data_IF_596475275195
#
_entry.id   IF_596475275195
#
_cell.length_a   1.000
_cell.length_b   1.000
_cell.length_c   1.000
_cell.angle_alpha   90.00
_cell.angle_beta   90.00
_cell.angle_gamma   90.00
#
_symmetry.space_group_name_H-M   'P 1'
#
loop_
_entity.id
_entity.type
_entity.pdbx_description
1 polymer ?
#
# COMPACT_ATOMS: atom_id res chain seq x y z
N UNK A 1 -21.88 -1.88 10.64
CA UNK A 1 -21.46 -1.81 8.96
C UNK A 1 -21.08 -0.73 8.77
N UNK A 2 -19.78 -0.05 8.73
CA UNK A 2 -20.06 0.87 8.65
C UNK A 2 -19.75 1.36 6.40
N UNK A 3 -20.94 2.68 5.91
CA UNK A 3 -21.36 2.35 4.45
C UNK A 3 -19.51 3.05 4.06
N UNK A 4 -19.48 2.67 2.99
CA UNK A 4 -17.99 3.09 1.99
C UNK A 4 -18.02 4.44 2.09
N UNK A 5 -17.59 5.75 2.05
CA UNK A 5 -17.87 6.60 1.13
C UNK A 5 -17.69 6.88 -0.14
N UNK A 6 -18.48 7.46 -0.89
CA UNK A 6 -18.32 7.32 -2.25
C UNK A 6 -16.65 8.00 -2.57
N UNK A 7 -16.13 7.21 -3.26
CA UNK A 7 -14.37 7.57 -3.55
C UNK A 7 -13.71 6.90 -2.76
N UNK A 8 -13.70 6.52 -1.86
CA UNK A 8 -13.22 5.73 -1.31
C UNK A 8 -13.11 4.57 -1.60
N UNK A 9 -11.11 4.21 -1.88
CA UNK A 9 -10.60 3.23 -2.23
C UNK A 9 -11.04 1.65 -1.40
N UNK A 10 -10.98 0.80 -2.52
CA UNK A 10 -11.05 -0.26 -1.02
C UNK A 10 -9.55 -0.77 -1.03
N UNK A 11 -9.13 -1.68 -0.16
CA UNK A 11 -7.88 -2.35 0.21
C UNK A 11 -7.12 -2.66 -0.67
N UNK A 12 -8.15 -3.68 -1.78
CA UNK A 12 -7.79 -4.31 -2.86
C UNK A 12 -6.98 -2.95 -3.91
N UNK A 13 -8.08 -1.80 -4.41
CA UNK A 13 -7.58 -1.10 -5.28
C UNK A 13 -6.31 -0.73 -4.47
N UNK A 14 -5.73 -0.27 -3.26
CA UNK A 14 -4.51 0.62 -2.74
C UNK A 14 -3.86 -0.50 -2.62
N UNK A 15 -3.70 -1.62 -2.55
CA UNK A 15 -2.59 -2.77 -3.13
C UNK A 15 -2.49 -2.71 -4.33
N UNK A 16 -3.46 -2.68 -5.26
CA UNK A 16 -3.03 -2.83 -6.89
C UNK A 16 -2.22 -1.49 -7.08
N UNK A 17 -2.58 -0.53 -6.50
CA UNK A 17 -1.82 0.88 -6.98
C UNK A 17 -0.13 1.02 -6.20
N UNK A 18 0.09 0.33 -5.18
CA UNK A 18 0.92 0.35 -4.53
C UNK A 18 1.87 -0.98 -5.50
N UNK A 19 1.40 -2.08 -5.92
CA UNK A 19 2.35 -3.12 -6.80
C UNK A 19 2.53 -1.86 -8.20
N UNK A 20 1.97 -0.68 -8.45
CA UNK A 20 2.76 -0.26 -9.53
C UNK A 20 4.20 0.78 -9.33
N UNK A 21 4.32 0.78 -7.71
CA UNK A 21 5.35 0.78 -6.79
C UNK A 21 6.74 0.83 -7.29
N UNK A 22 7.70 0.83 -8.40
CA UNK A 22 9.13 0.11 -8.60
C UNK A 22 9.92 0.76 -7.37
N UNK A 23 11.20 -0.43 -7.41
CA UNK A 23 11.98 -0.29 -6.26
C UNK A 23 12.75 0.94 -7.51
N UNK A 24 13.27 1.68 -6.80
CA UNK A 24 14.46 2.47 -7.71
C UNK A 24 15.70 2.26 -8.39
N UNK A 25 16.33 1.04 -7.77
CA UNK A 25 17.56 0.41 -7.83
C UNK A 25 17.12 -0.70 -8.72
N UNK A 26 16.43 -1.49 -8.89
CA UNK A 26 15.29 -2.96 -9.07
C UNK A 26 13.96 -2.72 -9.91
N UNK A 27 14.51 -1.86 -10.84
CA UNK A 27 12.85 -0.96 -11.28
C UNK A 27 11.76 -2.30 -11.82
N UNK A 28 12.19 -3.46 -11.51
CA UNK A 28 11.40 -5.28 -12.04
C UNK A 28 10.35 -5.37 -10.72
N UNK A 29 11.02 -4.89 -9.68
CA UNK A 29 10.73 -5.47 -8.61
C UNK A 29 9.30 -3.67 -7.72
N UNK A 30 8.33 -4.49 -7.44
CA UNK A 30 7.11 -3.28 -6.77
C UNK A 30 7.58 -3.27 -5.12
N UNK A 31 7.29 -2.33 -4.14
CA UNK A 31 6.80 -2.26 -2.84
C UNK A 31 6.49 -3.59 -2.39
N UNK A 32 5.36 -4.44 -3.00
CA UNK A 32 4.31 -5.18 -2.91
C UNK A 32 5.27 -6.37 -3.15
N UNK A 33 6.31 -6.82 -4.05
CA UNK A 33 6.86 -7.79 -4.36
C UNK A 33 7.92 -7.79 -3.59
N UNK A 34 8.35 -6.98 -2.65
CA UNK A 34 9.48 -6.96 -2.08
C UNK A 34 9.42 -7.44 -0.42
N UNK A 35 7.85 -7.53 -0.43
CA UNK A 35 7.22 -7.55 1.06
C UNK A 35 7.66 -6.50 1.82
N UNK A 36 7.41 -5.20 1.48
CA UNK A 36 7.37 -4.24 2.61
C UNK A 36 6.03 -3.83 2.86
N UNK A 37 5.30 -3.70 2.23
CA UNK A 37 4.04 -3.43 2.85
C UNK A 37 3.74 -4.60 3.25
N UNK A 38 3.29 -4.69 4.87
CA UNK A 38 2.87 -5.14 5.94
C UNK A 38 1.18 -4.89 6.28
N UNK A 39 0.81 -4.07 6.48
CA UNK A 39 -1.13 -3.86 6.33
C UNK A 39 -1.43 -2.37 5.64
N UNK A 40 -2.69 -2.49 4.90
CA UNK A 40 -3.41 -1.48 4.10
C UNK A 40 -4.32 -1.42 5.28
N UNK A 41 -5.00 -0.27 5.57
CA UNK A 41 -6.19 -0.23 6.66
C UNK A 41 -6.90 1.28 5.47
N UNK A 42 -8.52 1.02 5.44
CA UNK A 42 -9.10 1.99 4.77
C UNK A 42 -9.91 2.46 6.19
N UNK A 43 -9.53 3.91 6.43
CA UNK A 43 -10.66 4.02 7.34
C UNK A 43 -11.70 6.02 6.47
N UNK A 44 -12.89 6.05 7.28
CA UNK A 44 -13.38 7.23 6.82
C UNK A 44 -12.18 8.66 6.73
N UNK A 45 -11.08 8.26 7.58
CA UNK A 45 -10.12 9.67 7.68
C UNK A 45 -9.04 9.58 6.56
N UNK A 46 -8.98 8.14 5.70
CA UNK A 46 -7.80 8.24 4.76
C UNK A 46 -7.51 6.69 4.71
N UNK A 47 -6.37 6.72 4.24
CA UNK A 47 -5.71 5.15 4.04
C UNK A 47 -4.31 5.43 4.68
N UNK A 48 -4.00 4.12 5.60
CA UNK A 48 -2.82 4.18 5.97
C UNK A 48 -1.95 2.93 5.66
N UNK A 49 -1.04 2.80 5.33
CA UNK A 49 0.25 1.79 4.61
C UNK A 49 0.91 1.49 5.99
N UNK A 50 0.95 0.61 6.46
CA UNK A 50 2.11 0.01 7.53
C UNK A 50 3.50 -0.58 6.78
N UNK A 51 4.56 0.21 6.81
CA UNK A 51 5.99 -0.61 6.03
C UNK A 51 6.84 -0.80 6.61
N UNK A 52 7.72 -2.30 6.31
CA UNK A 52 8.81 -2.55 7.33
C UNK A 52 9.75 -1.75 6.03
N UNK A 53 10.68 -0.86 6.90
CA UNK A 53 11.79 -0.38 6.05
C UNK A 53 12.98 -0.81 6.35
N UNK A 54 13.73 -1.77 4.70
CA UNK A 54 14.56 -2.07 4.58
C UNK A 54 15.78 -1.63 4.94
N UNK A 55 15.66 -0.09 4.94
CA UNK A 55 17.15 0.69 5.87
C UNK A 55 17.32 0.14 6.91
N UNK A 56 17.99 -0.12 7.10
CA UNK A 56 18.50 0.05 8.45
C UNK A 56 19.92 0.74 8.17
N UNK A 57 19.18 2.07 8.89
CA UNK A 57 20.42 2.82 9.10
C UNK A 57 21.40 2.83 10.60
#
# INVERSE_FOLDING_TARGET
>A
MTARKQGQPTTSEVMEALDHVMDPEIPVVSVIGMGLIRDVSVTDDGVTVQLTPTFSG
#
